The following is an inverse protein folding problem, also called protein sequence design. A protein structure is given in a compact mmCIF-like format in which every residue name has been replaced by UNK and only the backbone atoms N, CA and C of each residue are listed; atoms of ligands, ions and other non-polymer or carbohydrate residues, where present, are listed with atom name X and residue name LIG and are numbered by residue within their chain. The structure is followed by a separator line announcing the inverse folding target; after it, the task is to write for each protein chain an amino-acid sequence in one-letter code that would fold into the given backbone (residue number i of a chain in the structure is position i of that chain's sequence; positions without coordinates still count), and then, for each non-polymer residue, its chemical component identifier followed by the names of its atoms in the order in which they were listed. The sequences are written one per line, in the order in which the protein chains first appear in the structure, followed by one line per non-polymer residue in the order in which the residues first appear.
data_IF_426568681800
#
_entry.id   IF_426568681800
#
_cell.length_a   1.000
_cell.length_b   1.000
_cell.length_c   1.000
_cell.angle_alpha   90.00
_cell.angle_beta   90.00
_cell.angle_gamma   90.00
#
_symmetry.space_group_name_H-M   'P 1'
#
loop_
_entity.id
_entity.type
_entity.pdbx_description
1 polymer ?
#
# COMPACT_ATOMS: atom_id res chain seq x y z
N UNK A 1 0.27 -22.31 13.38
CA UNK A 1 -1.42 -22.73 13.18
C UNK A 1 -1.90 -21.41 13.07
N UNK A 2 -2.06 -20.26 13.34
CA UNK A 2 -2.17 -18.76 12.91
C UNK A 2 -1.25 -18.48 11.84
N UNK A 3 -0.28 -18.24 11.71
CA UNK A 3 0.53 -18.30 10.37
C UNK A 3 0.06 -18.30 9.02
N UNK A 4 -0.94 -19.78 8.96
CA UNK A 4 -1.69 -20.48 7.87
C UNK A 4 -2.80 -20.20 8.25
N UNK A 5 -3.68 -19.23 9.43
CA UNK A 5 -5.09 -18.87 9.25
C UNK A 5 -4.70 -17.09 8.77
N UNK A 6 -3.75 -16.76 8.95
CA UNK A 6 -3.32 -14.87 8.63
C UNK A 6 -3.16 -15.42 6.69
N UNK A 7 -2.53 -16.22 6.57
CA UNK A 7 -2.23 -16.78 4.89
C UNK A 7 -3.46 -16.91 4.55
N UNK A 8 -4.44 -17.83 4.90
CA UNK A 8 -5.53 -17.95 4.33
C UNK A 8 -6.91 -17.04 4.29
N UNK A 9 -6.52 -15.94 4.72
CA UNK A 9 -7.66 -15.10 4.90
C UNK A 9 -7.28 -13.72 4.24
N UNK A 10 -5.89 -13.52 4.24
CA UNK A 10 -4.89 -13.06 3.25
C UNK A 10 -5.28 -13.68 1.84
N UNK A 11 -5.25 -14.56 1.40
CA UNK A 11 -4.97 -15.25 0.17
C UNK A 11 -6.42 -14.73 -0.23
N UNK A 12 -7.60 -15.47 0.57
CA UNK A 12 -8.79 -14.41 -0.34
C UNK A 12 -9.13 -13.40 -0.44
N UNK A 13 -8.66 -12.33 0.29
CA UNK A 13 -8.76 -11.16 -0.12
C UNK A 13 -8.10 -10.42 -1.14
N UNK A 14 -6.95 -11.22 -1.19
CA UNK A 14 -6.11 -10.78 -2.40
C UNK A 14 -6.58 -11.34 -3.87
N UNK A 15 -7.48 -12.14 -3.93
CA UNK A 15 -8.43 -13.04 -5.13
C UNK A 15 -9.16 -11.68 -5.43
N UNK A 16 -10.12 -11.14 -3.95
CA UNK A 16 -11.02 -10.41 -4.36
C UNK A 16 -10.39 -8.82 -5.33
N UNK A 17 -9.29 -8.65 -4.70
CA UNK A 17 -9.01 -6.92 -4.99
C UNK A 17 -8.13 -7.69 -6.44
N UNK A 18 -7.85 -8.57 -6.83
CA UNK A 18 -7.06 -8.77 -8.08
C UNK A 18 -8.27 -8.96 -9.20
N UNK A 19 -9.16 -9.97 -8.51
CA UNK A 19 -10.37 -9.80 -9.94
C UNK A 19 -10.93 -8.38 -10.12
N UNK A 20 -11.21 -7.91 -9.03
CA UNK A 20 -11.95 -6.63 -8.99
C UNK A 20 -10.90 -5.79 -10.15
N UNK A 21 -9.45 -6.22 -10.34
CA UNK A 21 -8.78 -4.65 -11.10
C UNK A 21 -8.93 -5.33 -12.17
N UNK A 22 -8.77 -6.72 -12.34
CA UNK A 22 -8.74 -6.93 -13.90
C UNK A 22 -10.24 -6.89 -14.73
N UNK A 23 -11.02 -6.99 -13.84
CA UNK A 23 -12.24 -6.66 -15.05
C UNK A 23 -12.82 -5.36 -14.79
N UNK A 24 -11.73 -4.30 -14.03
CA UNK A 24 -11.51 -2.67 -14.70
C UNK A 24 -10.42 -2.51 -15.76
N UNK A 25 -9.87 -3.05 -15.33
CA UNK A 25 -8.75 -3.24 -16.72
C UNK A 25 -9.36 -3.14 -18.11
N UNK A 26 -10.18 -4.80 -18.25
CA UNK A 26 -10.88 -4.63 -19.15
C UNK A 26 -12.05 -3.75 -19.13
N UNK A 27 -13.10 -3.04 -18.20
CA UNK A 27 -13.90 -2.30 -19.07
C UNK A 27 -13.06 -0.64 -18.89
N UNK A 28 -12.13 -0.05 -18.68
CA UNK A 28 -11.64 0.92 -19.25
C UNK A 28 -10.92 0.89 -20.69
N UNK A 29 -10.89 -0.43 -20.49
CA UNK A 29 -9.89 -0.65 -22.12
C UNK A 29 -11.05 -0.70 -23.18
N UNK A 30 -12.34 -0.84 -22.98
CA UNK A 30 -13.56 -0.36 -23.76
C UNK A 30 -14.21 0.80 -24.12
N UNK A 31 -14.37 1.76 -23.16
CA UNK A 31 -14.50 3.03 -23.42
C UNK A 31 -13.95 4.01 -23.93
N UNK A 32 -13.51 4.43 -25.17
CA UNK A 32 -12.71 5.14 -26.55
C UNK A 32 -13.64 6.37 -26.48
N UNK A 33 -14.07 7.49 -25.52
CA UNK A 33 -14.40 8.87 -26.11
C UNK A 33 -13.93 9.63 -25.02
N UNK A 34 -14.19 10.78 -25.46
CA UNK A 34 -13.46 12.31 -25.43
C UNK A 34 -12.81 12.53 -24.63
N UNK A 35 -11.59 13.15 -24.53
CA UNK A 35 -10.69 14.14 -23.28
C UNK A 35 -11.97 14.45 -22.15
N UNK A 36 -13.04 15.04 -22.50
CA UNK A 36 -14.19 15.13 -20.78
C UNK A 36 -14.57 14.12 -20.05
N UNK A 37 -14.94 12.97 -21.08
CA UNK A 37 -15.77 11.48 -20.41
C UNK A 37 -14.34 11.09 -19.11
N UNK A 38 -12.77 11.15 -20.16
CA UNK A 38 -11.54 10.97 -19.42
C UNK A 38 -11.61 11.42 -17.86
N UNK A 39 -12.04 12.36 -18.33
CA UNK A 39 -12.01 13.00 -16.64
C UNK A 39 -13.07 12.48 -15.53
N UNK A 40 -14.03 12.18 -15.98
CA UNK A 40 -15.15 11.45 -15.22
C UNK A 40 -14.69 10.49 -14.53
N UNK A 41 -14.20 9.42 -15.60
CA UNK A 41 -13.86 7.95 -15.68
C UNK A 41 -13.05 7.97 -14.81
N UNK A 42 -11.78 8.93 -14.41
CA UNK A 42 -10.90 8.93 -13.96
C UNK A 42 -11.64 9.43 -12.31
N UNK A 43 -12.13 10.62 -11.64
CA UNK A 43 -12.95 10.75 -10.67
C UNK A 43 -13.56 9.47 -9.94
N UNK A 44 -14.50 8.89 -11.61
CA UNK A 44 -15.24 7.32 -11.02
C UNK A 44 -14.57 6.27 -10.77
N UNK A 45 -12.94 6.11 -11.13
CA UNK A 45 -11.95 5.30 -10.22
C UNK A 45 -11.71 5.16 -9.12
N UNK A 46 -10.98 6.64 -8.83
CA UNK A 46 -10.55 6.99 -7.64
C UNK A 46 -11.64 6.74 -6.63
N UNK A 47 -12.88 7.24 -6.53
CA UNK A 47 -14.07 6.88 -5.70
C UNK A 47 -14.42 5.38 -5.93
N UNK A 48 -14.28 4.56 -6.57
CA UNK A 48 -14.49 3.19 -7.14
C UNK A 48 -13.28 2.68 -5.88
N UNK A 49 -12.15 2.61 -6.25
CA UNK A 49 -10.76 2.27 -5.23
C UNK A 49 -11.11 2.17 -4.16
N UNK A 50 -11.34 4.05 -3.64
CA UNK A 50 -11.39 4.30 -2.50
C UNK A 50 -12.81 3.44 -1.62
N UNK A 51 -13.66 3.51 -2.38
CA UNK A 51 -15.23 2.57 -1.94
C UNK A 51 -14.73 1.08 -1.74
N UNK A 52 -14.05 0.99 -2.71
CA UNK A 52 -13.90 -0.49 -2.15
C UNK A 52 -13.06 -1.27 -1.17
N UNK A 53 -11.70 -0.13 -0.83
CA UNK A 53 -10.41 -0.88 0.04
C UNK A 53 -11.73 -0.12 1.19
N UNK A 54 -12.26 1.09 1.16
CA UNK A 54 -12.68 1.22 2.57
C UNK A 54 -13.50 0.38 3.42
N UNK A 55 -14.56 -0.30 2.10
CA UNK A 55 -15.90 -1.47 2.31
C UNK A 55 -15.03 -2.84 3.00
N UNK A 56 -13.62 -3.06 2.34
CA UNK A 56 -13.19 -4.25 3.27
C UNK A 56 -12.70 -4.10 4.15
N UNK A 57 -12.51 -2.66 5.07
CA UNK A 57 -11.76 -2.43 6.20
C UNK A 57 -12.85 -2.36 7.11
N UNK A 58 -14.15 -2.07 6.36
CA UNK A 58 -15.24 -1.88 7.46
C UNK A 58 -15.98 -3.07 7.58
N UNK A 59 -16.08 -3.84 6.95
CA UNK A 59 -16.43 -5.37 6.76
C UNK A 59 -15.56 -6.01 7.76
N UNK A 60 -14.39 -6.02 7.41
CA UNK A 60 -13.09 -6.83 8.43
C UNK A 60 -13.78 -6.14 10.02
N UNK A 61 -13.94 -4.79 9.97
CA UNK A 61 -14.17 -4.11 11.37
C UNK A 61 -15.80 -4.68 12.02
N UNK A 62 -16.55 -4.67 11.00
CA UNK A 62 -17.88 -5.26 11.69
C UNK A 62 -18.20 -6.84 11.94
N UNK A 63 -17.39 -7.44 11.05
CA UNK A 63 -16.99 -8.84 11.43
C UNK A 63 -16.18 -9.45 12.85
N UNK A 64 -14.84 -8.84 13.04
CA UNK A 64 -14.26 -8.71 14.46
C UNK A 64 -14.53 -8.46 15.41
N UNK A 65 -15.98 -7.13 15.31
CA UNK A 65 -16.91 -6.58 16.47
C UNK A 65 -17.93 -7.77 16.97
N UNK A 66 -18.48 -8.04 15.73
CA UNK A 66 -19.70 -8.83 16.01
C UNK A 66 -19.06 -10.18 16.46
N UNK A 67 -17.54 -10.89 16.13
CA UNK A 67 -17.42 -11.99 16.90
C UNK A 67 -16.84 -11.71 18.39
N UNK A 68 -16.55 -10.55 18.92
CA UNK A 68 -16.32 -9.75 19.76
C UNK A 68 -17.53 -10.11 20.92
N UNK A 69 -18.10 -9.20 20.35
CA UNK A 69 -19.40 -9.07 21.15
C UNK A 69 -20.51 -10.61 21.18
N UNK A 70 -20.34 -11.41 20.16
CA UNK A 70 -20.93 -12.96 20.39
C UNK A 70 -20.35 -13.56 21.21
N UNK A 71 -18.77 -13.48 21.37
CA UNK A 71 -18.25 -14.39 22.34
C UNK A 71 -18.45 -13.67 23.73
N UNK A 72 -18.15 -12.46 23.84
CA UNK A 72 -18.26 -11.55 25.03
C UNK A 72 -19.45 -12.43 25.70
N UNK A 73 -20.74 -11.99 24.93
CA UNK A 73 -21.95 -12.60 25.26
C UNK A 73 -22.31 -14.16 26.01
N UNK A 74 -21.52 -14.64 25.50
CA UNK A 74 -21.42 -16.26 25.75
C UNK A 74 -20.87 -16.57 27.31
N UNK A 75 -19.49 -15.80 27.33
CA UNK A 75 -19.04 -15.80 28.78
C UNK A 75 -19.37 -15.56 29.56
N UNK A 76 -20.04 -13.89 29.36
CA UNK A 76 -20.92 -13.36 30.65
C UNK A 76 -22.03 -13.45 31.00
N UNK A 77 -22.67 -14.45 30.10
CA UNK A 77 -24.36 -14.98 30.61
C UNK A 77 -25.08 -13.78 30.79
N UNK A 78 -26.40 -14.03 31.19
CA UNK A 78 -27.19 -13.08 31.31
C UNK A 78 -27.48 -12.51 33.18
N UNK A 79 -26.86 -13.31 33.57
CA UNK A 79 -26.89 -12.89 35.34
C UNK A 79 -25.27 -12.91 35.63
N UNK A 80 -24.78 -11.73 36.21
CA UNK A 80 -23.40 -12.23 36.53
C UNK A 80 -23.97 -12.19 38.32
N UNK A 81 -23.66 -13.42 38.77
CA UNK A 81 -23.45 -13.14 40.45
C UNK A 81 -22.19 -13.22 41.47
N UNK A 82 -22.53 -12.07 41.49
CA UNK A 82 -21.02 -11.56 42.49
C UNK A 82 -21.65 -11.42 43.85
N UNK A 83 -20.44 -11.98 45.02
CA UNK A 83 -20.99 -11.60 46.20
C UNK A 83 -22.05 -11.74 46.85
N UNK A 84 -23.16 -12.66 46.23
CA UNK A 84 -24.54 -12.39 46.61
C UNK A 84 -26.02 -11.22 46.44
N UNK A 85 -25.40 -10.18 45.18
CA UNK A 85 -25.75 -9.46 44.65
C UNK A 85 -26.32 -9.92 43.25
N UNK A 86 -27.25 -10.27 42.86
CA UNK A 86 -27.70 -10.20 41.45
C UNK A 86 -27.42 -9.15 40.70
N UNK A 87 -26.52 -9.12 39.81
CA UNK A 87 -26.29 -7.85 39.27
C UNK A 87 -26.66 -8.69 37.33
N UNK A 88 -27.29 -7.55 37.14
CA UNK A 88 -27.76 -7.71 35.16
C UNK A 88 -26.45 -8.12 34.12
N UNK A 89 -26.44 -9.77 33.51
CA UNK A 89 -25.26 -9.84 32.93
C UNK A 89 -25.09 -8.43 31.76
N UNK A 90 -23.77 -8.51 31.36
CA UNK A 90 -23.74 -7.61 30.05
C UNK A 90 -25.19 -7.95 28.71
N UNK A 91 -25.77 -6.47 28.66
CA UNK A 91 -26.88 -6.70 27.39
C UNK A 91 -25.54 -7.00 25.67
N UNK A 92 -26.48 -7.09 25.29
CA UNK A 92 -25.95 -7.34 23.38
C UNK A 92 -25.38 -5.94 23.16
N UNK A 93 -25.78 -4.70 23.62
CA UNK A 93 -25.33 -3.53 23.55
C UNK A 93 -23.98 -3.25 24.41
N UNK A 94 -23.54 -3.62 25.67
CA UNK A 94 -22.68 -3.68 26.11
C UNK A 94 -21.75 -4.28 25.74
N UNK A 95 -21.83 -5.22 25.14
CA UNK A 95 -20.70 -6.67 24.83
C UNK A 95 -20.56 -5.65 23.21
N UNK A 96 -21.33 -4.82 23.04
CA UNK A 96 -21.28 -4.64 21.71
C UNK A 96 -20.15 -3.37 21.81
N UNK A 97 -20.16 -2.63 22.96
CA UNK A 97 -19.40 -1.52 23.00
C UNK A 97 -18.57 -1.91 23.51
N UNK A 98 -18.22 -2.62 24.43
CA UNK A 98 -17.05 -3.59 24.93
C UNK A 98 -16.17 -3.93 23.63
N UNK A 99 -16.91 -4.69 22.66
CA UNK A 99 -15.69 -5.06 21.78
C UNK A 99 -15.20 -3.99 20.89
N UNK A 100 -16.14 -3.07 20.55
CA UNK A 100 -15.61 -1.83 19.55
C UNK A 100 -14.50 -0.68 20.83
N UNK A 101 -14.77 -0.31 21.82
CA UNK A 101 -14.15 0.36 22.38
C UNK A 101 -12.76 -0.69 22.64
N UNK A 102 -12.67 -2.00 22.55
CA UNK A 102 -11.34 -2.40 22.86
C UNK A 102 -10.68 -2.71 21.37
N UNK A 103 -11.35 -2.90 19.99
CA UNK A 103 -10.88 -2.78 19.10
C UNK A 103 -10.48 -1.41 18.47
N UNK A 104 -10.71 -0.30 18.87
CA UNK A 104 -10.49 0.98 18.79
C UNK A 104 -9.37 1.59 19.74
N UNK A 105 -9.15 0.64 20.66
CA UNK A 105 -8.12 0.93 21.25
C UNK A 105 -8.47 2.31 22.79
N UNK A 106 -9.59 2.53 22.44
CA UNK A 106 -9.71 3.62 23.40
C UNK A 106 -10.29 2.89 25.34
N UNK A 107 -10.46 1.49 25.45
CA UNK A 107 -10.60 1.11 26.72
C UNK A 107 -10.67 2.24 27.78
N UNK A 108 -12.50 2.13 28.70
CA UNK A 108 -12.22 2.71 29.47
C UNK A 108 -12.00 1.97 30.39
N UNK A 109 -12.48 0.74 30.40
CA UNK A 109 -12.58 0.13 31.54
C UNK A 109 -13.80 0.08 33.04
N UNK A 110 -14.40 0.51 32.18
CA UNK A 110 -16.07 0.50 32.94
C UNK A 110 -17.09 -0.29 33.06
N UNK A 111 -16.90 -1.44 32.39
CA UNK A 111 -17.30 -2.90 32.54
C UNK A 111 -16.75 -3.91 33.63
N UNK A 112 -17.05 -4.52 34.13
CA UNK A 112 -17.00 -5.80 35.26
C UNK A 112 -16.40 -7.36 34.36
N UNK A 113 -15.12 -7.80 33.86
CA UNK A 113 -15.02 -8.57 33.75
C UNK A 113 -15.04 -9.90 34.50
N UNK A 114 -15.92 -11.33 33.73
CA UNK A 114 -15.90 -12.32 34.62
C UNK A 114 -14.35 -13.21 34.11
N UNK A 115 -13.63 -13.97 35.29
CA UNK A 115 -12.30 -14.52 35.12
C UNK A 115 -12.09 -15.35 33.82
N UNK A 116 -13.05 -16.06 33.23
CA UNK A 116 -13.41 -17.04 32.69
C UNK A 116 -12.66 -16.37 31.16
N UNK A 117 -13.32 -15.14 30.92
CA UNK A 117 -12.80 -14.10 29.91
C UNK A 117 -11.48 -13.76 29.68
N UNK A 118 -10.90 -14.08 30.64
CA UNK A 118 -9.37 -13.51 30.52
C UNK A 118 -8.61 -13.56 29.26
N UNK A 119 -8.79 -15.15 28.79
CA UNK A 119 -7.61 -15.83 27.97
C UNK A 119 -7.94 -14.94 26.51
N UNK A 120 -9.46 -15.10 26.24
CA UNK A 120 -10.22 -14.79 25.15
C UNK A 120 -9.44 -13.09 24.99
N UNK A 121 -9.93 -12.43 26.25
CA UNK A 121 -9.54 -11.21 25.69
C UNK A 121 -8.25 -10.93 25.54
N UNK A 122 -7.17 -11.31 26.03
CA UNK A 122 -5.91 -11.05 25.42
C UNK A 122 -5.11 -11.74 24.15
N UNK A 123 -6.47 -12.95 23.70
CA UNK A 123 -6.37 -12.88 22.05
C UNK A 123 -6.94 -11.67 21.14
N UNK A 124 -8.17 -11.50 21.80
CA UNK A 124 -8.86 -10.42 21.48
C UNK A 124 -8.17 -9.38 21.01
N UNK A 125 -6.94 -9.14 22.23
CA UNK A 125 -6.18 -7.46 21.94
C UNK A 125 -5.63 -7.63 21.21
N UNK A 126 -4.61 -8.81 21.01
CA UNK A 126 -3.43 -8.86 20.24
C UNK A 126 -4.31 -9.12 18.34
N UNK A 127 -5.39 -9.87 18.23
CA UNK A 127 -6.29 -9.65 16.94
C UNK A 127 -6.78 -8.06 16.80
N UNK A 128 -7.34 -7.53 17.52
CA UNK A 128 -7.53 -5.69 17.57
C UNK A 128 -6.67 -4.86 17.13
N UNK A 129 -5.25 -5.21 17.82
CA UNK A 129 -4.32 -4.12 17.66
C UNK A 129 -3.64 -4.67 16.27
N UNK A 130 -3.43 -5.91 15.78
CA UNK A 130 -3.21 -6.51 14.16
C UNK A 130 -4.07 -6.10 13.39
N UNK A 131 -5.30 -5.74 13.68
CA UNK A 131 -6.55 -4.94 13.05
C UNK A 131 -6.29 -3.42 12.68
N UNK A 132 -6.05 -2.75 13.90
CA UNK A 132 -5.82 -1.62 13.39
C UNK A 132 -4.42 -1.03 12.78
N UNK A 133 -3.13 -2.08 12.92
CA UNK A 133 -2.47 -1.66 12.18
C UNK A 133 -2.32 -2.12 10.51
N UNK A 134 -3.28 -2.75 9.98
CA UNK A 134 -3.75 -3.78 8.83
C UNK A 134 -4.18 -2.30 8.37
N UNK A 135 -5.09 -1.61 8.94
CA UNK A 135 -6.37 -0.72 8.28
C UNK A 135 -5.53 0.18 8.32
N UNK A 136 -4.41 0.97 9.04
CA UNK A 136 -3.58 2.14 8.53
C UNK A 136 -2.55 1.42 7.34
N UNK A 137 -2.20 0.65 7.68
CA UNK A 137 -1.36 0.57 6.62
C UNK A 137 -1.92 0.12 4.62
N UNK A 138 -3.67 -0.33 4.85
CA UNK A 138 -4.10 -0.22 3.58
C UNK A 138 -4.60 1.11 3.35
N UNK A 139 -4.65 1.90 4.53
CA UNK A 139 -4.74 3.49 4.27
C UNK A 139 -4.05 4.41 3.37
N UNK A 140 -3.03 4.19 4.05
CA UNK A 140 -1.11 4.64 3.53
C UNK A 140 -1.29 4.36 2.15
N UNK A 141 -1.40 2.96 1.92
CA UNK A 141 -1.19 2.16 0.46
C UNK A 141 -2.55 2.89 -0.47
N UNK A 142 -3.93 2.94 -0.19
CA UNK A 142 -4.74 3.57 -1.03
C UNK A 142 -4.35 5.52 -1.17
N UNK A 143 -4.27 5.66 -0.13
CA UNK A 143 -3.24 6.97 -0.63
C UNK A 143 -2.16 7.71 -1.76
N UNK A 144 -1.28 6.34 -1.33
CA UNK A 144 -0.26 5.99 -2.29
C UNK A 144 -0.79 5.60 -3.95
N UNK A 145 -1.61 4.54 -3.96
CA UNK A 145 -2.20 4.64 -5.63
C UNK A 145 -3.35 5.84 -5.82
N UNK A 146 -3.57 6.38 -5.61
CA UNK A 146 -4.35 7.56 -5.42
C UNK A 146 -3.49 9.04 -5.75
N UNK A 147 -2.36 9.04 -5.44
CA UNK A 147 -1.64 9.77 -5.88
C UNK A 147 -0.90 9.48 -6.82
N UNK A 148 -0.84 8.61 -7.34
CA UNK A 148 0.22 7.66 -8.32
C UNK A 148 -0.86 7.91 -10.01
N UNK A 149 -2.23 7.78 -9.42
CA UNK A 149 -3.27 7.83 -10.14
C UNK A 149 -2.88 9.30 -10.88
N UNK A 150 -3.49 10.17 -9.98
CA UNK A 150 -2.85 11.73 -10.02
C UNK A 150 -1.91 11.91 -10.61
N UNK A 151 -1.23 11.67 -10.33
CA UNK A 151 0.38 11.87 -11.10
C UNK A 151 0.46 11.75 -12.49
N UNK A 152 0.05 10.27 -12.80
CA UNK A 152 0.39 9.86 -14.30
C UNK A 152 -1.05 10.46 -15.18
N UNK A 153 -2.11 10.62 -14.39
CA UNK A 153 -2.88 11.80 -15.63
C UNK A 153 -2.77 13.26 -15.69
N UNK A 154 -2.08 14.11 -14.25
CA UNK A 154 -1.31 15.20 -14.65
C UNK A 154 -0.01 15.04 -15.32
N UNK A 155 0.44 14.20 -15.70
CA UNK A 155 1.81 14.05 -16.61
C UNK A 155 1.17 13.72 -18.35
N UNK A 156 0.16 13.13 -18.55
CA UNK A 156 -0.32 12.63 -19.70
C UNK A 156 -1.43 13.85 -20.33
N UNK A 157 -1.55 14.73 -19.23
CA UNK A 157 -2.23 16.32 -19.66
C UNK A 157 -1.33 17.52 -20.09
N UNK A 158 -0.13 17.61 -19.24
CA UNK A 158 0.77 18.14 -19.21
C UNK A 158 1.41 18.80 -20.81
N UNK A 159 1.22 19.52 -21.16
CA UNK A 159 1.79 20.14 -22.81
C UNK A 159 3.10 20.70 -21.82
N UNK A 160 4.29 19.70 -23.01
CA UNK A 160 5.81 20.31 -22.54
C UNK A 160 5.79 22.13 -22.39
N UNK A 161 5.79 22.43 -21.56
CA UNK A 161 5.54 24.02 -21.18
C UNK A 161 7.75 24.11 -21.02
N UNK A 162 7.71 25.62 -21.68
CA UNK A 162 9.08 26.37 -21.76
C UNK A 162 9.48 26.14 -20.19
N UNK A 163 8.90 26.21 -18.91
CA UNK A 163 8.91 25.88 -17.35
C UNK A 163 9.43 24.25 -17.18
N UNK A 164 9.24 23.36 -18.02
CA UNK A 164 9.02 22.12 -17.48
C UNK A 164 10.62 21.67 -19.06
N UNK A 165 10.76 22.71 -19.67
CA UNK A 165 12.18 22.05 -20.47
C UNK A 165 13.15 22.65 -19.38
N UNK A 166 13.15 24.41 -18.88
CA UNK A 166 13.77 24.43 -17.86
C UNK A 166 14.06 23.76 -17.12
N UNK A 167 13.51 22.95 -16.17
CA UNK A 167 13.19 21.82 -15.27
C UNK A 167 14.22 20.60 -15.72
N UNK A 168 13.93 20.23 -17.11
CA UNK A 168 14.33 19.22 -17.16
C UNK A 168 15.92 19.06 -17.63
N UNK A 169 16.47 20.65 -18.32
CA UNK A 169 17.82 20.91 -18.40
C UNK A 169 19.03 20.64 -17.59
N UNK A 170 18.84 20.10 -16.35
CA UNK A 170 19.46 20.18 -15.27
C UNK A 170 20.78 20.10 -15.26
N UNK A 171 21.64 20.24 -16.48
CA UNK A 171 23.16 20.02 -16.36
C UNK A 171 23.57 21.04 -17.73
N UNK A 172 22.46 21.31 -18.92
CA UNK A 172 23.33 21.65 -20.24
C UNK A 172 22.43 23.32 -20.49
N UNK A 173 21.53 23.33 -20.22
CA UNK A 173 20.78 24.75 -20.66
C UNK A 173 21.09 25.62 -21.54
N UNK A 174 20.63 24.46 -22.56
CA UNK A 174 20.63 24.51 -23.99
C UNK A 174 19.64 25.50 -24.68
N UNK A 175 18.09 25.35 -24.28
CA UNK A 175 17.32 25.58 -24.39
C UNK A 175 16.34 24.56 -25.09
N UNK A 176 17.18 23.54 -24.61
CA UNK A 176 16.76 22.19 -25.55
C UNK A 176 16.64 20.61 -24.82
N UNK A 177 15.79 20.17 -25.26
CA UNK A 177 15.36 18.55 -24.37
C UNK A 177 15.90 17.95 -25.32
N UNK A 178 16.43 17.03 -24.99
CA UNK A 178 16.78 15.45 -24.95
C UNK A 178 15.86 14.03 -24.85
N UNK A 179 16.09 13.14 -26.11
CA UNK A 179 15.12 11.94 -25.35
C UNK A 179 15.60 11.46 -23.99
N UNK A 180 16.40 11.53 -23.54
CA UNK A 180 17.26 10.45 -22.44
C UNK A 180 16.62 11.51 -21.25
N UNK A 181 16.78 12.63 -21.33
CA UNK A 181 16.39 14.03 -20.38
C UNK A 181 15.31 13.69 -20.24
N UNK A 182 14.14 13.97 -21.27
CA UNK A 182 13.13 13.52 -21.45
C UNK A 182 12.27 12.56 -20.30
N UNK A 183 12.80 11.89 -21.22
CA UNK A 183 13.26 10.41 -20.08
C UNK A 183 13.37 10.13 -18.69
N UNK A 184 14.48 10.54 -18.22
CA UNK A 184 14.19 10.80 -16.76
C UNK A 184 14.27 11.80 -16.03
N UNK A 185 13.48 12.99 -16.56
CA UNK A 185 12.87 13.33 -15.82
C UNK A 185 11.48 13.14 -15.91
N UNK A 186 10.63 12.62 -17.17
CA UNK A 186 9.35 12.15 -17.02
C UNK A 186 9.46 11.03 -15.68
N UNK A 187 10.52 9.93 -15.52
CA UNK A 187 10.82 8.78 -14.73
C UNK A 187 10.79 9.55 -13.11
N UNK A 188 11.06 10.39 -12.91
CA UNK A 188 11.06 11.56 -11.73
C UNK A 188 9.79 11.87 -11.86
N UNK A 189 9.45 12.45 -12.49
CA UNK A 189 7.76 13.44 -12.41
C UNK A 189 6.77 12.49 -11.91
N UNK A 190 7.02 11.28 -12.34
CA UNK A 190 6.16 9.96 -11.94
C UNK A 190 6.25 9.49 -11.15
N UNK A 191 7.20 9.60 -10.55
CA UNK A 191 7.70 8.86 -9.10
C UNK A 191 7.89 7.82 -8.97
N UNK A 192 8.82 6.71 -10.36
CA UNK A 192 8.84 5.64 -10.53
C UNK A 192 10.58 5.90 -10.28
N UNK A 193 11.44 6.45 -10.31
CA UNK A 193 12.65 6.92 -10.09
C UNK A 193 12.85 7.78 -8.97
N UNK A 194 13.56 7.55 -8.00
CA UNK A 194 14.11 9.12 -6.86
C UNK A 194 15.60 9.43 -7.44
N UNK A 195 15.81 10.71 -7.41
CA UNK A 195 17.33 11.11 -7.02
C UNK A 195 18.29 10.28 -6.93
N UNK A 196 18.02 9.42 -5.60
CA UNK A 196 18.97 8.57 -4.88
C UNK A 196 18.65 7.28 -5.62
N UNK A 197 18.38 7.10 -6.69
CA UNK A 197 18.44 5.81 -7.38
C UNK A 197 19.24 6.54 -8.56
N UNK A 198 19.56 7.63 -9.43
CA UNK A 198 20.09 7.99 -10.25
C UNK A 198 21.47 8.66 -9.64
N UNK A 199 21.65 8.93 -8.96
CA UNK A 199 23.19 9.50 -8.58
C UNK A 199 24.42 8.36 -8.68
N UNK A 200 23.93 7.01 -8.00
CA UNK A 200 24.83 6.32 -7.85
C UNK A 200 25.42 5.52 -9.57
N UNK A 201 24.29 5.57 -10.49
CA UNK A 201 24.22 5.35 -11.60
C UNK A 201 24.94 6.39 -11.82
N UNK A 202 24.73 7.66 -12.52
CA UNK A 202 25.07 8.61 -13.10
C UNK A 202 26.96 8.62 -11.99
N UNK A 203 27.16 8.58 -11.33
CA UNK A 203 28.48 8.76 -10.59
C UNK A 203 29.39 7.71 -11.11
N UNK A 204 28.95 6.27 -11.54
CA UNK A 204 29.59 5.62 -12.17
C UNK A 204 29.39 5.55 -13.33
N UNK A 205 28.41 6.14 -14.11
CA UNK A 205 28.69 6.84 -15.22
C UNK A 205 30.17 7.97 -15.30
N UNK A 206 30.15 9.17 -14.63
CA UNK A 206 31.08 9.43 -14.28
C UNK A 206 32.48 9.24 -14.39
N UNK A 207 32.76 8.05 -13.30
CA UNK A 207 33.79 7.38 -13.47
C UNK A 207 34.42 6.40 -14.28
N UNK A 208 33.48 6.05 -15.32
CA UNK A 208 33.59 5.37 -17.04
C UNK A 208 33.97 6.46 -17.90
N UNK A 209 33.24 7.64 -18.03
CA UNK A 209 33.40 8.42 -18.77
C UNK A 209 34.41 9.05 -19.14
N UNK A 210 34.93 9.65 -20.23
CA UNK A 210 36.66 10.53 -19.83
C UNK A 210 35.97 11.61 -19.79
N UNK A 211 36.77 12.78 -20.27
CA UNK A 211 36.65 14.41 -20.20
C UNK A 211 35.46 14.88 -20.94
N UNK A 212 35.58 13.79 -22.16
CA UNK A 212 34.14 14.35 -23.29
C UNK A 212 33.04 13.82 -22.83
N UNK A 213 32.53 13.69 -21.64
CA UNK A 213 31.57 12.66 -20.91
C UNK A 213 31.06 11.76 -21.78
N UNK A 214 31.33 10.97 -23.03
CA UNK A 214 31.38 9.96 -23.36
C UNK A 214 31.84 8.61 -22.61
N UNK A 215 31.58 7.31 -23.07
CA UNK A 215 32.17 5.94 -22.95
C UNK A 215 32.59 5.30 -24.11
N UNK A 216 34.06 5.33 -24.88
CA UNK A 216 34.39 4.93 -26.04
C UNK A 216 34.82 3.57 -25.62
N UNK A 217 35.16 3.20 -26.57
CA UNK A 217 35.88 2.05 -26.39
C UNK A 217 37.50 1.99 -25.97
N UNK A 218 38.03 3.13 -26.04
CA UNK A 218 39.14 3.74 -25.54
C UNK A 218 39.03 3.66 -24.05
N UNK A 219 37.65 3.85 -23.32
CA UNK A 219 37.96 4.14 -21.85
C UNK A 219 37.17 2.71 -21.28
N UNK A 220 36.96 1.70 -22.15
CA UNK A 220 36.58 0.33 -21.98
C UNK A 220 37.86 -0.41 -21.65
N UNK A 221 39.26 -0.39 -22.24
CA UNK A 221 40.27 -0.74 -22.02
C UNK A 221 40.96 -1.92 -21.11
N UNK A 222 39.88 -1.64 -20.14
CA UNK A 222 40.08 -2.63 -18.58
C UNK A 222 39.21 -3.05 -18.03
N UNK A 223 37.45 -2.82 -18.55
CA UNK A 223 36.60 -3.83 -18.31
C UNK A 223 36.25 -4.69 -18.96
N UNK A 224 36.66 -6.09 -18.36
CA UNK A 224 36.45 -7.50 -18.98
C UNK A 224 34.79 -7.61 -19.50
N UNK A 225 34.44 -7.28 -20.40
CA UNK A 225 33.36 -7.16 -21.00
C UNK A 225 31.66 -8.31 -20.75
N UNK A 226 32.47 -8.58 -19.54
CA UNK A 226 31.54 -9.91 -18.99
C UNK A 226 29.78 -9.96 -19.57
N UNK A 227 30.19 -11.21 -20.18
CA UNK A 227 28.28 -11.67 -21.06
C UNK A 227 27.46 -11.82 -19.80
N UNK A 228 26.14 -10.93 -20.09
CA UNK A 228 25.24 -11.06 -19.26
C UNK A 228 24.91 -12.04 -17.99
N UNK A 229 25.57 -13.29 -19.07
CA UNK A 229 24.60 -14.86 -17.90
C UNK A 229 25.94 -15.13 -17.33
N UNK A 230 27.54 -14.19 -16.97
CA UNK A 230 28.43 -14.39 -16.53
C UNK A 230 27.90 -13.64 -14.71
N UNK A 231 27.64 -12.04 -15.59
CA UNK A 231 27.25 -11.20 -14.53
C UNK A 231 26.04 -12.12 -13.29
N UNK A 232 24.80 -12.37 -14.32
CA UNK A 232 23.65 -12.78 -13.09
C UNK A 232 24.24 -13.65 -12.54
N UNK A 233 25.13 -15.18 -12.96
CA UNK A 233 25.58 -16.35 -12.10
C UNK A 233 26.46 -15.86 -10.98
N UNK A 234 27.33 -14.82 -10.73
CA UNK A 234 28.23 -14.41 -10.02
C UNK A 234 27.09 -13.40 -8.74
N UNK A 235 26.13 -12.99 -9.54
CA UNK A 235 25.16 -12.40 -8.67
C UNK A 235 24.19 -13.39 -7.54
N UNK A 236 23.87 -14.76 -8.07
CA UNK A 236 23.24 -15.48 -7.75
C UNK A 236 24.07 -16.58 -6.30
N UNK A 237 25.31 -16.40 -6.41
CA UNK A 237 26.29 -16.76 -5.86
C UNK A 237 26.38 -16.41 -4.24
N UNK A 238 26.36 -14.99 -4.09
CA UNK A 238 26.11 -13.86 -3.39
C UNK A 238 25.60 -13.39 -2.21
N UNK A 239 24.20 -14.69 -2.59
CA UNK A 239 23.22 -14.39 -1.89
C UNK A 239 22.96 -15.96 -0.93
N UNK A 240 24.62 -16.66 -1.15
CA UNK A 240 24.29 -18.15 -0.79
C UNK A 240 25.31 -18.24 0.40
N UNK A 241 26.24 -16.75 0.89
CA UNK A 241 26.92 -16.79 2.17
C UNK A 241 26.41 -16.20 3.45
#
# INVERSE_FOLDING_TARGET
SVTALNAGFNINFNLFEVASKYVLDILTGLTGGAEQEKDELLYMRIRRVKRVKLFGISLQFILLNLIGMFVSRFFVGDKVVNEGEETDGWTWMMSLYWAVQTTLTVGYGDLTMDDNMRLFNIFFLIFSTMFVGDAIGKLADLNKEIEQIRRNWAFDRREVSKGMIDEFQAYENDGKVDQYEFLVASLLALNKISSKDITPIMDKFRKLAGEDGMIGDDDIGNIAIRPKSQVMRDLDVDFDQ
#
